data_IF_277160655802
#
_entry.id   IF_277160655802
#
_cell.length_a   1.000
_cell.length_b   1.000
_cell.length_c   1.000
_cell.angle_alpha   90.00
_cell.angle_beta   90.00
_cell.angle_gamma   90.00
#
_symmetry.space_group_name_H-M   'P 1'
#
loop_
_entity.id
_entity.type
_entity.pdbx_description
1 polymer ?
#
# COMPACT_ATOMS: atom_id res chain seq x y z
N UNK A 1 -15.03 -0.77 -24.37
CA UNK A 1 -15.69 -1.08 -23.12
C UNK A 1 -14.95 -0.17 -21.78
N UNK A 2 -15.25 0.85 -21.24
CA UNK A 2 -14.97 1.48 -20.01
C UNK A 2 -14.27 0.36 -18.90
N UNK A 3 -12.68 0.90 -19.06
CA UNK A 3 -11.90 -0.44 -18.12
C UNK A 3 -11.75 0.05 -16.71
N UNK A 4 -12.58 0.97 -15.84
CA UNK A 4 -12.07 1.51 -15.04
C UNK A 4 -13.46 1.94 -13.73
N UNK A 5 -14.76 1.67 -14.53
CA UNK A 5 -15.61 1.33 -13.93
C UNK A 5 -16.21 0.51 -12.94
N UNK A 6 -15.14 0.46 -12.18
CA UNK A 6 -15.36 -0.80 -10.65
C UNK A 6 -16.28 -0.34 -9.36
N UNK A 7 -16.87 -1.01 -8.81
CA UNK A 7 -17.73 -0.35 -7.19
C UNK A 7 -17.16 -1.73 -6.75
N UNK A 8 -16.01 -0.92 -5.86
CA UNK A 8 -15.51 -1.57 -4.93
C UNK A 8 -16.19 -1.67 -3.68
N UNK A 9 -16.22 -3.52 -2.90
CA UNK A 9 -16.74 -3.63 -1.44
C UNK A 9 -15.35 -3.86 -0.87
N UNK A 10 -14.70 -2.98 -0.10
CA UNK A 10 -13.42 -3.80 0.75
C UNK A 10 -14.37 -4.35 2.30
N UNK A 11 -15.45 -4.87 2.73
CA UNK A 11 -16.12 -5.23 3.65
C UNK A 11 -16.14 -6.96 2.77
N UNK A 12 -15.94 -7.13 1.83
CA UNK A 12 -16.57 -8.52 1.21
C UNK A 12 -15.08 -8.47 0.30
N UNK A 13 -14.05 -8.19 0.22
CA UNK A 13 -12.99 -7.34 -0.76
C UNK A 13 -13.11 -8.08 -1.93
N UNK A 14 -14.32 -7.94 -2.44
CA UNK A 14 -14.61 -7.90 -3.77
C UNK A 14 -15.01 -6.79 -4.22
N UNK A 15 -14.99 -6.84 -6.23
CA UNK A 15 -14.53 -6.13 -6.92
C UNK A 15 -15.80 -6.03 -8.22
N UNK A 16 -16.70 -5.52 -8.23
CA UNK A 16 -18.04 -5.39 -9.61
C UNK A 16 -17.22 -4.69 -10.34
N UNK A 17 -17.69 -4.97 -11.91
CA UNK A 17 -17.44 -4.39 -12.72
C UNK A 17 -19.01 -4.14 -13.54
N UNK A 18 -19.00 -2.85 -14.09
CA UNK A 18 -20.86 -2.57 -14.58
C UNK A 18 -21.06 -3.68 -16.19
N UNK A 19 -19.71 -4.38 -16.49
CA UNK A 19 -20.38 -5.34 -17.47
C UNK A 19 -20.72 -6.88 -16.77
N UNK A 20 -20.65 -6.85 -15.81
CA UNK A 20 -21.16 -7.76 -14.44
C UNK A 20 -20.54 -8.79 -14.29
N UNK A 21 -18.68 -8.50 -14.34
CA UNK A 21 -17.50 -9.23 -14.11
C UNK A 21 -17.21 -8.77 -12.47
N UNK A 22 -16.78 -9.84 -11.91
CA UNK A 22 -16.77 -10.36 -10.67
C UNK A 22 -15.36 -10.26 -10.46
N UNK A 23 -14.40 -9.98 -9.31
CA UNK A 23 -13.08 -10.19 -8.96
C UNK A 23 -13.07 -9.88 -7.42
N UNK A 24 -12.73 -11.46 -6.64
CA UNK A 24 -12.21 -11.62 -5.05
C UNK A 24 -11.40 -11.60 -5.08
N UNK A 25 -10.57 -11.04 -3.66
CA UNK A 25 -9.21 -11.29 -3.16
C UNK A 25 -9.55 -11.80 -2.15
N UNK A 26 -8.37 -12.65 -1.76
CA UNK A 26 -8.05 -13.04 -0.48
C UNK A 26 -7.12 -12.58 -0.20
N UNK A 27 -7.15 -12.18 1.28
CA UNK A 27 -5.99 -11.96 2.29
C UNK A 27 -5.87 -10.32 2.43
N UNK A 28 -5.07 -9.46 2.03
CA UNK A 28 -4.61 -7.99 2.57
C UNK A 28 -4.94 -7.28 1.39
N UNK A 29 -6.30 -6.31 1.46
CA UNK A 29 -6.63 -5.76 0.04
C UNK A 29 -5.47 -4.74 -0.33
N UNK A 30 -4.48 -4.35 0.38
CA UNK A 30 -3.25 -3.74 -0.42
C UNK A 30 -1.98 -4.75 -0.77
N UNK A 31 -1.97 -6.11 -0.74
CA UNK A 31 -1.30 -6.96 -0.51
C UNK A 31 -1.87 -8.30 -1.17
N UNK A 32 -2.64 -8.62 -2.44
CA UNK A 32 -3.89 -9.19 -2.58
C UNK A 32 -2.89 -10.73 -2.55
N UNK A 33 -2.98 -11.64 -1.84
CA UNK A 33 -2.67 -13.23 -1.58
C UNK A 33 -2.76 -13.95 -2.64
N UNK A 34 -4.15 -13.94 -2.79
CA UNK A 34 -5.00 -14.63 -4.13
C UNK A 34 -5.85 -13.34 -4.49
N UNK A 35 -5.85 -13.64 -6.01
CA UNK A 35 -7.20 -13.27 -7.03
C UNK A 35 -8.04 -14.11 -7.58
N UNK A 36 -9.22 -14.25 -7.54
CA UNK A 36 -10.16 -15.09 -7.83
C UNK A 36 -11.34 -14.19 -8.86
N UNK A 37 -10.66 -14.30 -9.87
CA UNK A 37 -11.76 -14.10 -11.35
C UNK A 37 -13.11 -14.75 -11.61
N UNK A 38 -13.50 -13.95 -11.90
CA UNK A 38 -15.36 -14.35 -11.77
C UNK A 38 -15.09 -15.22 -13.35
N UNK A 39 -16.44 -15.10 -13.69
CA UNK A 39 -16.91 -15.55 -15.16
C UNK A 39 -16.66 -14.40 -15.93
N UNK A 40 -15.64 -14.27 -17.32
CA UNK A 40 -15.24 -13.31 -18.49
C UNK A 40 -16.75 -13.43 -18.87
N UNK A 41 -17.21 -12.05 -19.17
CA UNK A 41 -18.80 -12.21 -20.74
C UNK A 41 -17.89 -12.50 -21.84
N UNK A 42 -18.86 -12.94 -22.45
CA UNK A 42 -18.46 -13.67 -23.95
C UNK A 42 -17.87 -12.73 -25.12
N UNK A 43 -17.02 -12.84 -25.59
CA UNK A 43 -16.44 -12.02 -26.73
C UNK A 43 -14.94 -10.85 -26.44
N UNK A 44 -14.84 -11.13 -25.26
CA UNK A 44 -13.64 -10.56 -24.43
C UNK A 44 -12.30 -11.38 -25.10
N UNK A 45 -11.30 -10.58 -25.80
CA UNK A 45 -10.03 -11.06 -26.20
C UNK A 45 -9.34 -11.17 -24.90
N UNK A 46 -8.35 -12.18 -24.68
CA UNK A 46 -7.42 -12.59 -23.69
C UNK A 46 -6.41 -11.56 -23.16
N UNK A 47 -6.37 -10.30 -23.95
CA UNK A 47 -5.54 -8.94 -23.44
C UNK A 47 -6.55 -8.50 -22.72
N UNK A 48 -8.01 -8.43 -23.20
CA UNK A 48 -9.08 -7.40 -22.48
C UNK A 48 -9.29 -8.33 -21.07
N UNK A 49 -9.24 -9.65 -21.41
CA UNK A 49 -9.70 -10.38 -19.92
C UNK A 49 -8.57 -9.38 -19.17
N UNK A 50 -7.46 -10.15 -19.19
CA UNK A 50 -5.88 -9.69 -18.65
C UNK A 50 -6.11 -8.19 -17.85
N UNK A 51 -6.60 -7.29 -18.89
CA UNK A 51 -6.96 -5.65 -18.63
C UNK A 51 -7.79 -5.27 -17.33
N UNK A 52 -8.82 -6.15 -17.98
CA UNK A 52 -9.75 -6.32 -17.03
C UNK A 52 -9.82 -6.89 -15.43
N UNK A 53 -9.13 -7.80 -15.33
CA UNK A 53 -8.09 -8.69 -13.97
C UNK A 53 -7.26 -7.29 -13.41
N UNK A 54 -6.70 -6.91 -14.02
CA UNK A 54 -5.58 -6.21 -13.68
C UNK A 54 -6.18 -4.59 -12.92
N UNK A 55 -6.98 -3.98 -13.60
CA UNK A 55 -7.99 -2.47 -13.55
C UNK A 55 -8.87 -2.94 -12.18
N UNK A 56 -9.60 -4.35 -12.37
CA UNK A 56 -10.24 -4.36 -11.10
C UNK A 56 -9.08 -4.47 -9.75
N UNK A 57 -8.10 -5.61 -9.65
CA UNK A 57 -7.03 -5.15 -8.81
C UNK A 57 -7.02 -3.92 -8.10
N UNK A 58 -6.39 -2.87 -8.95
CA UNK A 58 -5.90 -1.74 -9.39
C UNK A 58 -7.48 -0.79 -8.61
N UNK A 59 -7.98 -1.03 -8.91
CA UNK A 59 -9.56 -0.54 -7.88
C UNK A 59 -9.53 -0.67 -6.63
N UNK A 60 -9.93 -2.15 -6.24
CA UNK A 60 -9.47 -2.60 -4.67
C UNK A 60 -8.31 -1.67 -3.95
N UNK A 61 -7.02 -1.74 -4.73
CA UNK A 61 -6.24 -1.34 -3.82
C UNK A 61 -5.83 0.22 -3.67
N UNK A 62 -6.67 1.07 -5.16
CA UNK A 62 -6.82 2.24 -4.67
C UNK A 62 -7.75 2.43 -3.53
N UNK A 63 -9.14 1.83 -3.01
CA UNK A 63 -10.49 2.08 -2.63
C UNK A 63 -9.23 2.06 -1.02
N UNK A 64 -8.59 0.56 -1.00
CA UNK A 64 -8.04 0.67 0.42
C UNK A 64 -6.68 1.35 0.89
N UNK A 65 -6.03 1.90 -0.48
CA UNK A 65 -5.44 3.41 0.36
C UNK A 65 -6.68 4.42 0.44
N UNK A 66 -7.23 5.13 0.10
CA UNK A 66 -7.99 5.83 0.69
C UNK A 66 -8.57 5.68 1.92
N UNK A 67 -9.25 4.42 2.17
CA UNK A 67 -9.81 3.96 3.49
C UNK A 67 -8.62 4.51 4.97
N UNK A 68 -7.47 4.86 4.47
CA UNK A 68 -6.35 4.64 5.40
C UNK A 68 -6.19 6.41 5.99
N UNK A 69 -6.59 7.60 5.13
CA UNK A 69 -6.63 8.64 5.54
C UNK A 69 -7.73 9.39 6.15
N UNK A 70 -8.01 8.21 7.07
CA UNK A 70 -9.10 8.74 8.21
C UNK A 70 -8.59 8.63 9.55
N UNK A 71 -7.40 8.06 10.13
CA UNK A 71 -6.96 7.92 11.18
C UNK A 71 -5.86 9.35 11.33
N UNK A 72 -6.26 9.75 12.23
CA UNK A 72 -5.26 10.96 12.68
C UNK A 72 -4.12 10.64 13.45
N UNK A 73 -3.28 10.07 13.47
CA UNK A 73 -2.14 9.98 13.93
C UNK A 73 -2.36 10.35 15.23
N UNK A 74 -2.75 10.53 16.48
CA UNK A 74 -2.67 11.09 17.73
C UNK A 74 -0.76 11.31 17.92
N UNK A 75 -0.35 12.14 17.33
CA UNK A 75 1.19 12.38 17.96
C UNK A 75 0.88 12.61 19.50
N UNK A 76 1.13 11.46 20.19
CA UNK A 76 1.98 11.34 21.49
C UNK A 76 2.53 12.91 21.72
N UNK A 77 2.33 13.85 22.97
CA UNK A 77 2.98 14.88 22.47
C UNK A 77 4.57 14.09 22.72
N UNK A 78 5.68 14.79 22.30
CA UNK A 78 7.24 14.04 22.46
C UNK A 78 7.18 14.01 23.89
N UNK A 79 8.08 13.54 24.60
CA UNK A 79 8.86 13.67 25.93
C UNK A 79 9.22 14.64 25.92
N UNK A 80 8.76 15.45 27.05
CA UNK A 80 9.67 16.86 27.09
C UNK A 80 10.55 16.59 28.04
N UNK A 81 11.79 16.34 27.69
CA UNK A 81 12.98 16.32 28.66
C UNK A 81 13.31 17.41 29.59
N UNK A 82 13.45 16.73 30.92
CA UNK A 82 13.44 17.94 32.05
C UNK A 82 14.54 18.59 32.22
N UNK A 83 14.42 19.46 31.70
CA UNK A 83 15.53 21.02 31.95
C UNK A 83 16.69 20.32 33.05
N UNK A 84 16.79 19.59 33.74
CA UNK A 84 18.58 19.48 34.77
C UNK A 84 19.12 18.15 34.36
N UNK A 85 19.31 18.06 32.87
CA UNK A 85 20.05 16.94 32.72
C UNK A 85 21.94 17.29 32.87
N UNK A 86 22.42 17.19 33.87
CA UNK A 86 23.97 17.09 33.42
C UNK A 86 24.40 17.22 32.52
N UNK A 87 25.29 17.87 31.64
CA UNK A 87 25.60 17.59 30.13
C UNK A 87 27.17 16.81 30.31
N UNK A 88 26.79 15.62 29.76
CA UNK A 88 27.78 14.61 29.80
C UNK A 88 28.56 15.25 28.42
N UNK A 89 30.16 15.02 28.82
CA UNK A 89 31.21 15.37 27.68
C UNK A 89 31.22 14.07 26.83
N UNK A 90 30.82 14.76 25.48
CA UNK A 90 30.57 13.42 24.71
C UNK A 90 32.11 13.31 24.20
N UNK A 91 32.83 12.23 24.72
CA UNK A 91 34.10 11.42 24.39
C UNK A 91 34.13 11.48 22.48
N UNK A 92 34.89 12.78 21.96
CA UNK A 92 35.35 12.33 20.40
C UNK A 92 36.85 11.52 20.80
N UNK A 93 36.53 10.61 19.44
CA UNK A 93 37.89 9.98 19.20
C UNK A 93 38.32 10.37 18.00
N UNK A 94 39.08 11.42 18.11
CA UNK A 94 40.32 11.55 17.04
C UNK A 94 40.77 10.35 16.10
N UNK A 95 40.35 10.06 14.86
CA UNK A 95 40.81 8.89 14.24
C UNK A 95 42.28 9.87 13.83
N UNK A 96 43.17 9.83 13.98
CA UNK A 96 44.96 9.70 13.26
C UNK A 96 45.30 9.18 12.29
N UNK A 97 44.86 9.72 11.03
CA UNK A 97 45.72 9.22 9.99
C UNK A 97 47.32 9.30 10.13
N UNK A 98 47.51 7.67 9.74
CA UNK A 98 48.88 7.47 10.15
C UNK A 98 49.49 7.85 8.61
N UNK A 99 50.80 8.63 8.36
CA UNK A 99 51.17 9.08 7.33
C UNK A 99 52.03 7.69 6.84
N UNK A 100 52.08 7.20 5.75
CA UNK A 100 52.77 6.46 4.75
C UNK A 100 53.82 7.30 4.11
N UNK A 101 55.00 7.07 4.30
CA UNK A 101 55.93 7.80 3.50
C UNK A 101 56.49 6.28 3.26
N UNK A 102 56.98 6.76 1.64
CA UNK A 102 58.11 5.69 0.81
C UNK A 102 57.68 4.81 0.28
#
# INVERSE_FOLDING_TARGET
MNFEDWTVDLKSLTATHSCGFRIEIEGNPKDPSAVHPGKFPQGLTSIEQVRLVRTGVEAIVAEAKKGRTAKPVVKKPAYVSPANKPKRATLSLNRKSSTETS
#
